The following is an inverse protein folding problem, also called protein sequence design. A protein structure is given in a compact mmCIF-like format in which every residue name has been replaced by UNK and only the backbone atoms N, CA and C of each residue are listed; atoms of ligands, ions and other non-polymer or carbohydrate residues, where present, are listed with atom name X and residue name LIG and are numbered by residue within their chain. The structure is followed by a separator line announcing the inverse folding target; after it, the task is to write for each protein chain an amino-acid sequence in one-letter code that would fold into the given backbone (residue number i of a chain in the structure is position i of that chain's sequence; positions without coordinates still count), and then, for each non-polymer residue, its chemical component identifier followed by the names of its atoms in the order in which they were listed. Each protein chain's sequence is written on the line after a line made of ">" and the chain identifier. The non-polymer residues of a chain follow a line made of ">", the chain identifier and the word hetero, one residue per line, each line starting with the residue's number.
data_IF_692018619008
#
_entry.id   IF_692018619008
#
_cell.length_a   1.000
_cell.length_b   1.000
_cell.length_c   1.000
_cell.angle_alpha   90.00
_cell.angle_beta   90.00
_cell.angle_gamma   90.00
#
_symmetry.space_group_name_H-M   'P 1'
#
loop_
_entity.id
_entity.type
_entity.pdbx_description
1 polymer ?
#
# COMPACT_ATOMS: atom_id res chain seq x y z
N UNK A 1 45.95 15.24 109.98
CA UNK A 1 46.64 14.38 109.07
C UNK A 1 45.49 14.49 107.82
N UNK A 2 46.09 14.46 106.61
CA UNK A 2 45.25 15.46 105.91
C UNK A 2 44.09 14.23 105.11
N UNK A 3 42.75 14.85 104.47
CA UNK A 3 42.17 13.65 103.55
C UNK A 3 42.62 13.59 102.42
N UNK A 4 42.46 12.95 101.58
CA UNK A 4 42.94 12.09 100.23
C UNK A 4 41.32 12.58 99.41
N UNK A 5 41.69 13.49 97.90
CA UNK A 5 40.55 13.18 97.12
C UNK A 5 40.60 12.48 96.32
N UNK A 6 39.41 11.62 95.55
CA UNK A 6 40.04 10.85 94.16
C UNK A 6 39.55 11.29 92.70
N UNK A 7 39.95 10.89 92.32
CA UNK A 7 40.67 11.89 90.56
C UNK A 7 39.05 11.67 90.38
N UNK A 8 38.84 12.83 88.86
CA UNK A 8 37.81 12.88 88.25
C UNK A 8 37.69 11.21 86.64
N UNK A 9 36.22 11.07 86.81
CA UNK A 9 35.96 10.05 86.19
C UNK A 9 36.18 10.17 84.44
N UNK A 10 36.74 9.55 83.54
CA UNK A 10 36.44 10.07 82.34
C UNK A 10 35.85 9.52 81.55
N UNK A 11 34.79 10.39 80.76
CA UNK A 11 34.06 10.28 80.15
C UNK A 11 34.48 9.81 78.15
N UNK A 12 33.70 8.44 78.03
CA UNK A 12 34.15 8.50 76.62
C UNK A 12 32.72 8.89 75.98
N UNK A 13 33.03 9.31 74.79
CA UNK A 13 31.94 10.03 73.32
C UNK A 13 32.08 8.54 72.50
N UNK A 14 30.79 8.18 72.26
CA UNK A 14 30.64 6.82 71.20
C UNK A 14 30.55 7.64 69.89
N UNK A 15 31.65 6.77 69.45
CA UNK A 15 32.04 7.35 67.54
C UNK A 15 30.81 6.88 66.95
N UNK A 16 30.58 7.33 66.44
CA UNK A 16 29.29 6.83 65.38
C UNK A 16 30.23 6.55 63.76
N UNK A 17 29.75 5.56 63.72
CA UNK A 17 29.99 4.75 62.31
C UNK A 17 29.47 5.05 61.01
N UNK A 18 29.89 6.09 60.29
CA UNK A 18 29.58 6.39 58.69
C UNK A 18 29.81 5.27 58.48
N UNK A 19 29.08 4.11 57.70
CA UNK A 19 29.48 2.89 57.00
C UNK A 19 29.37 3.85 55.63
N UNK A 20 31.06 3.45 54.95
CA UNK A 20 31.23 4.15 54.06
C UNK A 20 29.66 3.93 52.90
N UNK A 21 29.46 5.00 51.75
CA UNK A 21 28.84 4.40 50.60
C UNK A 21 30.05 4.21 49.73
N UNK A 22 29.39 2.87 48.87
CA UNK A 22 29.92 2.65 48.00
C UNK A 22 29.67 3.30 46.65
N UNK A 23 30.93 4.18 45.97
CA UNK A 23 30.41 4.32 45.12
C UNK A 23 30.44 3.98 43.70
N UNK A 24 29.71 4.19 42.64
CA UNK A 24 30.02 2.84 41.64
C UNK A 24 30.96 2.92 40.66
N UNK A 25 31.86 2.27 40.42
CA UNK A 25 32.69 2.08 39.54
C UNK A 25 32.48 2.19 38.56
N UNK A 26 34.14 2.86 37.93
CA UNK A 26 34.05 3.32 36.65
C UNK A 26 33.71 2.30 35.71
N UNK A 27 33.96 1.07 35.69
CA UNK A 27 33.64 -0.18 34.90
C UNK A 27 32.55 -0.82 34.86
N UNK A 28 32.25 -0.50 36.19
CA UNK A 28 30.44 -0.44 36.13
C UNK A 28 29.66 -0.10 35.75
N UNK A 29 29.60 1.34 35.61
CA UNK A 29 28.95 2.49 34.51
C UNK A 29 29.25 2.02 32.97
N UNK A 30 30.52 1.44 32.92
CA UNK A 30 30.66 1.21 31.50
C UNK A 30 30.73 0.13 31.24
N UNK A 31 29.75 -0.57 31.96
CA UNK A 31 29.39 -2.17 31.59
C UNK A 31 27.97 -1.75 31.23
N UNK A 32 27.43 -1.04 32.26
CA UNK A 32 26.35 -0.60 32.24
C UNK A 32 25.77 -0.27 30.66
N UNK A 33 26.70 1.36 30.22
CA UNK A 33 26.63 1.83 29.26
C UNK A 33 26.90 0.84 27.84
N UNK A 34 27.39 -0.08 27.83
CA UNK A 34 27.61 -1.06 27.13
C UNK A 34 26.49 -1.90 26.74
N UNK A 35 25.76 -2.09 27.90
CA UNK A 35 24.51 -2.93 27.99
C UNK A 35 23.42 -2.33 27.13
N UNK A 36 23.46 -0.86 27.62
CA UNK A 36 22.52 -0.10 27.13
C UNK A 36 22.79 0.02 25.94
N UNK A 37 23.75 0.34 24.94
CA UNK A 37 24.14 0.79 24.15
C UNK A 37 23.83 -0.22 22.65
N UNK A 38 24.07 -1.83 23.48
CA UNK A 38 23.69 -3.14 22.76
C UNK A 38 22.29 -3.42 22.53
N UNK A 39 21.49 -2.91 23.76
CA UNK A 39 20.24 -3.14 23.94
C UNK A 39 19.12 -2.27 22.49
N UNK A 40 19.84 -0.80 23.03
CA UNK A 40 19.58 0.36 22.37
C UNK A 40 19.57 0.29 20.93
N UNK A 41 21.05 -0.77 20.15
CA UNK A 41 21.12 -1.32 18.60
C UNK A 41 20.24 -1.92 18.51
N UNK A 42 19.38 -3.10 19.11
CA UNK A 42 18.90 -4.21 18.47
C UNK A 42 17.53 -3.64 18.43
N UNK A 43 16.90 -2.56 18.44
CA UNK A 43 15.91 -2.20 18.15
C UNK A 43 15.37 -1.51 16.73
N UNK A 44 16.86 -0.81 16.71
CA UNK A 44 16.35 0.08 15.05
C UNK A 44 16.03 -0.08 13.59
N UNK A 45 16.37 -1.63 13.77
CA UNK A 45 16.42 -2.35 12.27
C UNK A 45 15.33 -2.95 11.71
N UNK A 46 13.80 -2.98 12.71
CA UNK A 46 13.01 -3.74 12.41
C UNK A 46 11.26 -2.69 11.67
N UNK A 47 12.28 -1.05 11.74
CA UNK A 47 10.76 -0.06 11.54
C UNK A 47 10.87 -0.06 10.32
N UNK A 48 12.07 0.41 9.54
CA UNK A 48 11.51 0.23 7.98
C UNK A 48 10.67 -0.97 7.46
N UNK A 49 11.24 -2.23 7.61
CA UNK A 49 10.51 -3.51 7.28
C UNK A 49 8.62 -3.44 7.33
N UNK A 50 8.53 -3.17 8.75
CA UNK A 50 7.23 -3.00 9.26
C UNK A 50 6.26 -1.60 8.65
N UNK A 51 7.03 -0.57 8.72
CA UNK A 51 6.21 0.61 7.60
C UNK A 51 6.34 -0.04 5.93
N UNK A 52 6.97 -0.59 5.41
CA UNK A 52 6.82 -1.17 4.02
C UNK A 52 5.83 -2.40 4.10
N UNK A 53 5.80 -3.24 5.35
CA UNK A 53 4.43 -4.14 5.16
C UNK A 53 3.15 -3.41 5.53
N UNK A 54 2.95 -2.61 6.33
CA UNK A 54 2.23 -1.79 6.71
C UNK A 54 1.52 -0.78 5.30
N UNK A 55 2.51 -0.44 4.36
CA UNK A 55 1.71 0.49 3.11
C UNK A 55 1.23 -0.57 2.38
N UNK A 56 2.18 -1.91 2.12
CA UNK A 56 1.78 -2.84 1.45
C UNK A 56 0.40 -3.20 1.81
N UNK A 57 0.13 -3.71 2.99
CA UNK A 57 -1.09 -3.95 3.40
C UNK A 57 -2.35 -2.72 3.30
N UNK A 58 -2.26 -1.82 2.69
CA UNK A 58 -3.03 -0.67 3.04
C UNK A 58 -3.28 -0.62 1.61
N UNK A 59 -2.33 -0.75 0.85
CA UNK A 59 -2.44 -0.74 -0.51
C UNK A 59 -3.20 -2.10 -1.08
N UNK A 60 -3.11 -2.95 -0.67
CA UNK A 60 -3.94 -4.18 -0.82
C UNK A 60 -5.46 -4.20 -0.39
N UNK A 61 -5.77 -3.59 0.75
CA UNK A 61 -7.06 -3.06 1.14
C UNK A 61 -7.65 -2.39 0.24
N UNK A 62 -7.17 -1.14 -0.12
CA UNK A 62 -7.20 -0.01 -1.06
C UNK A 62 -7.35 -0.86 -2.52
N UNK A 63 -7.13 -1.72 -2.64
CA UNK A 63 -7.32 -2.49 -4.43
C UNK A 63 -8.80 -3.00 -4.37
N UNK A 64 -8.77 -3.76 -2.63
CA UNK A 64 -10.12 -4.52 -2.83
C UNK A 64 -11.38 -3.53 -2.73
N UNK A 65 -11.18 -2.06 -1.96
CA UNK A 65 -11.91 -1.25 -1.98
C UNK A 65 -12.46 -1.01 -4.01
N UNK A 66 -11.23 -0.35 -4.14
CA UNK A 66 -11.73 -0.16 -5.60
C UNK A 66 -12.01 -1.13 -6.59
N UNK A 67 -12.02 -2.69 -6.27
CA UNK A 67 -13.00 -3.21 -6.99
C UNK A 67 -14.18 -3.45 -6.50
N UNK A 68 -14.76 -3.14 -5.48
CA UNK A 68 -15.76 -2.67 -4.56
C UNK A 68 -16.57 -1.63 -5.48
N UNK A 69 -15.63 -0.28 -5.69
CA UNK A 69 -16.33 0.55 -5.82
C UNK A 69 -16.46 0.32 -7.65
N UNK A 70 -15.90 0.10 -8.20
CA UNK A 70 -15.73 -0.40 -10.12
C UNK A 70 -17.02 -1.36 -10.38
N UNK A 71 -17.36 -2.01 -9.12
CA UNK A 71 -18.58 -3.55 -9.30
C UNK A 71 -19.82 -2.32 -8.94
N UNK A 72 -19.80 -0.85 -7.85
CA UNK A 72 -20.60 -0.49 -7.56
C UNK A 72 -21.23 0.16 -8.58
N UNK A 73 -19.94 1.12 -9.01
CA UNK A 73 -19.99 1.90 -10.49
C UNK A 73 -20.86 0.99 -11.56
N UNK A 74 -20.87 -0.10 -11.77
CA UNK A 74 -21.32 -1.26 -13.01
C UNK A 74 -22.94 -1.23 -12.53
N UNK A 75 -22.77 -1.20 -11.29
CA UNK A 75 -24.87 -1.18 -10.65
C UNK A 75 -25.38 -0.22 -10.88
N UNK A 76 -24.63 1.22 -10.53
CA UNK A 76 -25.36 2.21 -11.02
C UNK A 76 -25.40 2.78 -12.64
N UNK A 77 -24.36 2.80 -12.88
CA UNK A 77 -24.40 2.94 -14.26
C UNK A 77 -24.56 2.05 -15.56
N UNK A 78 -24.82 0.46 -15.26
CA UNK A 78 -24.29 -0.16 -16.09
C UNK A 78 -23.37 -0.52 -17.23
N UNK A 79 -22.56 0.33 -16.93
CA UNK A 79 -21.40 -0.39 -17.03
C UNK A 79 -19.88 -0.04 -16.47
N UNK A 80 -18.68 -0.21 -17.15
CA UNK A 80 -17.18 -0.13 -15.65
C UNK A 80 -17.13 1.56 -16.26
N UNK A 81 -16.32 2.41 -15.52
CA UNK A 81 -15.99 3.54 -16.27
C UNK A 81 -14.66 3.54 -17.06
N UNK A 82 -14.92 4.92 -18.18
CA UNK A 82 -13.22 5.02 -18.77
C UNK A 82 -12.22 5.38 -17.99
N UNK A 83 -11.15 4.97 -17.78
CA UNK A 83 -9.76 5.64 -17.41
C UNK A 83 -10.29 7.49 -17.93
N UNK A 84 -9.18 7.72 -16.37
CA UNK A 84 -9.12 9.38 -16.64
C UNK A 84 -7.67 9.73 -17.55
N UNK A 85 -8.40 10.42 -18.21
CA UNK A 85 -6.97 11.11 -18.83
C UNK A 85 -6.18 12.91 -18.75
N UNK A 86 -7.44 13.03 -18.54
CA UNK A 86 -6.87 14.58 -17.62
C UNK A 86 -5.62 14.84 -17.08
N UNK A 87 -4.43 15.25 -17.01
CA UNK A 87 -2.92 15.71 -16.79
C UNK A 87 -3.20 16.42 -15.48
N UNK A 88 -3.94 17.79 -15.67
CA UNK A 88 -3.84 19.15 -14.95
C UNK A 88 -4.74 18.77 -13.71
N UNK A 89 -3.61 19.08 -12.90
CA UNK A 89 -4.35 18.85 -11.30
C UNK A 89 -5.33 20.36 -11.06
N UNK A 90 -5.25 21.72 -12.17
CA UNK A 90 -6.43 22.57 -11.68
C UNK A 90 -7.96 22.01 -12.80
N UNK A 91 -7.67 21.32 -13.24
CA UNK A 91 -8.73 21.03 -14.62
C UNK A 91 -9.84 20.76 -13.07
N UNK A 92 -11.52 20.87 -13.58
CA UNK A 92 -12.52 20.81 -12.86
C UNK A 92 -12.81 19.06 -13.20
N UNK A 93 -12.21 18.26 -14.41
CA UNK A 93 -11.92 16.94 -15.24
C UNK A 93 -10.82 15.60 -14.07
N UNK A 94 -10.14 16.51 -13.30
CA UNK A 94 -8.77 15.59 -12.95
C UNK A 94 -9.61 14.88 -11.90
N UNK A 95 -9.03 13.34 -12.36
CA UNK A 95 -9.38 12.24 -11.83
C UNK A 95 -10.77 11.79 -11.97
N UNK A 96 -12.11 12.45 -12.67
CA UNK A 96 -12.79 11.77 -13.16
C UNK A 96 -13.10 11.05 -14.33
N UNK A 97 -13.77 10.16 -14.32
CA UNK A 97 -13.90 9.16 -16.03
C UNK A 97 -13.80 10.43 -17.42
N UNK A 98 -13.40 9.71 -18.35
CA UNK A 98 -13.42 9.99 -19.97
C UNK A 98 -14.96 9.93 -20.21
N UNK A 99 -15.48 10.28 -21.43
CA UNK A 99 -16.81 10.28 -21.46
C UNK A 99 -16.61 9.28 -22.36
N UNK A 100 -17.70 7.94 -22.24
CA UNK A 100 -17.57 6.82 -23.63
C UNK A 100 -18.19 7.49 -24.70
N UNK A 101 -17.45 6.79 -25.92
CA UNK A 101 -16.52 5.70 -26.23
C UNK A 101 -15.11 6.32 -25.48
N UNK A 102 -14.49 5.13 -24.61
CA UNK A 102 -13.51 5.39 -23.81
C UNK A 102 -12.43 5.41 -24.88
N UNK A 103 -11.03 6.44 -24.88
CA UNK A 103 -9.85 5.85 -25.58
C UNK A 103 -8.68 5.06 -24.57
N UNK A 104 -9.38 3.77 -25.96
CA UNK A 104 -8.16 2.30 -25.36
C UNK A 104 -7.27 2.50 -25.92
N UNK A 105 -6.39 3.44 -26.33
CA UNK A 105 -5.03 2.76 -27.43
C UNK A 105 -3.75 2.93 -25.97
N UNK A 106 -4.28 3.41 -24.69
CA UNK A 106 -3.37 3.17 -24.33
C UNK A 106 -3.94 2.76 -22.95
N UNK A 107 -3.26 2.40 -21.83
CA UNK A 107 -3.78 2.68 -20.25
C UNK A 107 -3.68 3.21 -20.13
N UNK A 108 -4.83 4.01 -18.64
CA UNK A 108 -4.87 5.67 -18.32
C UNK A 108 -4.72 4.98 -16.55
N UNK A 109 -5.29 6.12 -16.06
CA UNK A 109 -5.22 6.59 -14.53
C UNK A 109 -6.66 5.79 -14.09
N UNK A 110 -6.53 5.55 -13.34
CA UNK A 110 -8.77 5.12 -12.00
C UNK A 110 -9.05 6.65 -12.07
N UNK A 111 -10.23 6.39 -12.34
CA UNK A 111 -11.15 8.05 -12.33
C UNK A 111 -11.61 7.88 -10.98
N UNK A 112 -10.73 8.10 -9.92
CA UNK A 112 -10.83 8.20 -8.87
C UNK A 112 -11.68 8.70 -8.30
N UNK A 113 -11.86 10.40 -8.20
CA UNK A 113 -13.33 11.03 -8.17
C UNK A 113 -14.64 10.63 -8.60
N UNK A 114 -14.55 9.73 -9.92
CA UNK A 114 -15.46 9.32 -9.61
C UNK A 114 -16.10 8.59 -9.14
N UNK A 115 -15.19 7.31 -8.34
CA UNK A 115 -14.86 6.21 -7.39
C UNK A 115 -15.40 6.33 -6.14
N UNK A 116 -15.13 7.71 -6.36
CA UNK A 116 -14.95 8.21 -4.35
C UNK A 116 -14.01 7.11 -3.83
N UNK A 117 -12.95 7.16 -4.44
CA UNK A 117 -11.34 7.02 -3.94
C UNK A 117 -10.27 7.44 -3.95
N UNK A 118 -9.20 7.26 -2.81
CA UNK A 118 -8.18 8.21 -2.92
C UNK A 118 -7.55 7.67 -4.42
N UNK A 119 -6.33 8.94 -5.00
CA UNK A 119 -5.65 8.65 -6.33
C UNK A 119 -4.88 8.12 -6.36
N UNK A 120 -3.71 7.53 -5.15
CA UNK A 120 -2.73 7.18 -4.97
C UNK A 120 -2.51 6.00 -4.27
N UNK A 121 -1.93 4.96 -4.21
CA UNK A 121 -1.31 3.76 -3.06
C UNK A 121 -0.66 4.53 -2.17
N UNK A 122 -0.23 3.57 -0.75
CA UNK A 122 0.91 3.86 0.05
C UNK A 122 1.96 4.98 -0.21
N UNK A 123 2.41 4.78 -1.19
CA UNK A 123 3.72 5.23 -1.94
C UNK A 123 3.34 6.43 -2.62
N UNK A 124 2.62 6.60 -2.99
CA UNK A 124 2.34 8.02 -4.07
C UNK A 124 2.32 8.82 -3.45
N UNK A 125 2.54 10.11 -4.32
CA UNK A 125 2.32 10.93 -4.09
C UNK A 125 1.08 11.83 -4.44
N UNK A 126 0.48 13.04 -4.20
CA UNK A 126 -0.54 14.00 -5.37
C UNK A 126 0.04 14.45 -6.08
N UNK A 127 0.01 15.08 -7.34
CA UNK A 127 0.29 15.93 -8.47
C UNK A 127 0.25 17.38 -7.79
N UNK A 128 0.81 17.83 -8.22
CA UNK A 128 0.62 19.59 -8.10
C UNK A 128 0.53 20.48 -9.25
N UNK A 129 1.01 19.74 -10.22
CA UNK A 129 1.19 20.42 -12.03
C UNK A 129 0.69 19.41 -12.72
N UNK A 130 0.36 19.54 -13.91
CA UNK A 130 0.40 18.87 -15.50
C UNK A 130 1.69 18.31 -15.99
N UNK A 131 2.64 18.80 -14.92
CA UNK A 131 4.40 18.22 -15.81
C UNK A 131 5.03 16.83 -14.10
N UNK A 132 3.99 16.99 -13.20
CA UNK A 132 4.18 16.16 -12.07
C UNK A 132 4.53 14.68 -12.45
N UNK A 133 5.15 13.84 -12.52
CA UNK A 133 4.77 12.34 -12.53
C UNK A 133 3.42 11.75 -11.63
N UNK A 134 3.59 10.52 -12.65
CA UNK A 134 1.99 10.03 -11.74
C UNK A 134 2.42 9.22 -10.64
N UNK A 135 3.46 9.30 -9.92
CA UNK A 135 3.94 8.41 -8.84
C UNK A 135 2.62 8.01 -8.11
N UNK A 136 3.05 6.51 -7.65
CA UNK A 136 2.19 5.28 -6.99
C UNK A 136 0.72 5.74 -7.01
N UNK A 137 0.23 6.76 -8.22
CA UNK A 137 -1.17 6.37 -9.07
C UNK A 137 -1.73 4.76 -9.86
N UNK A 138 -3.46 4.84 -9.23
CA UNK A 138 -3.51 4.07 -9.82
C UNK A 138 -3.72 3.99 -11.16
N UNK A 139 -2.96 2.72 -11.70
CA UNK A 139 -3.24 2.11 -13.45
C UNK A 139 -4.76 1.46 -13.62
N UNK A 140 -5.04 1.94 -14.24
CA UNK A 140 -6.07 1.58 -14.73
C UNK A 140 -6.51 0.91 -16.42
N UNK A 141 -7.23 -0.35 -16.51
CA UNK A 141 -7.48 -0.77 -18.06
C UNK A 141 -8.99 -1.16 -17.77
N UNK A 142 -9.73 -1.10 -18.72
CA UNK A 142 -11.28 -1.51 -19.09
C UNK A 142 -11.22 -2.54 -20.44
N UNK A 143 -11.94 -3.39 -20.28
CA UNK A 143 -11.97 -4.11 -21.72
C UNK A 143 -13.20 -2.67 -22.25
N UNK A 144 -13.06 -2.77 -23.67
CA UNK A 144 -13.79 -1.88 -24.25
C UNK A 144 -15.96 -2.12 -24.67
N UNK A 145 -15.92 -3.67 -24.40
CA UNK A 145 -17.10 -4.12 -23.72
C UNK A 145 -17.84 -3.68 -22.80
N UNK A 146 -17.17 -3.76 -21.94
CA UNK A 146 -17.54 -3.16 -20.53
C UNK A 146 -17.75 -1.86 -19.79
N UNK A 147 -17.53 -0.92 -21.21
CA UNK A 147 -17.46 0.40 -20.58
C UNK A 147 -18.08 1.39 -21.66
N UNK A 148 -18.99 1.13 -22.92
CA UNK A 148 -19.41 1.66 -23.73
C UNK A 148 -20.95 1.34 -23.62
N UNK A 149 -22.11 0.71 -22.94
CA UNK A 149 -23.29 0.22 -23.32
C UNK A 149 -23.34 -0.90 -21.97
N UNK A 150 -24.66 -0.43 -21.41
CA UNK A 150 -24.92 -1.74 -20.24
C UNK A 150 -24.73 -3.44 -20.64
N UNK A 151 -24.17 -4.03 -19.31
CA UNK A 151 -23.49 -5.02 -19.06
C UNK A 151 -24.24 -6.03 -19.33
N UNK A 152 -24.82 -6.94 -19.99
CA UNK A 152 -25.43 -7.77 -19.99
C UNK A 152 -25.13 -9.32 -20.04
N UNK A 153 -25.84 -10.34 -19.75
CA UNK A 153 -25.10 -11.49 -19.36
C UNK A 153 -24.65 -12.31 -20.78
N UNK A 154 -24.53 -11.75 -21.92
CA UNK A 154 -24.33 -12.13 -23.18
C UNK A 154 -22.98 -11.41 -23.80
N UNK A 155 -22.92 -9.88 -22.87
CA UNK A 155 -21.48 -9.34 -22.77
C UNK A 155 -20.52 -9.79 -23.00
N UNK A 156 -19.33 -10.08 -23.81
CA UNK A 156 -18.12 -10.73 -24.29
C UNK A 156 -17.22 -9.68 -24.15
N UNK A 157 -15.90 -9.75 -23.68
CA UNK A 157 -14.94 -9.22 -23.78
C UNK A 157 -14.23 -9.33 -24.95
N UNK A 158 -13.88 -7.62 -25.23
CA UNK A 158 -13.22 -7.36 -26.78
C UNK A 158 -11.76 -7.48 -26.74
N UNK A 159 -11.51 -6.93 -25.44
CA UNK A 159 -9.49 -6.77 -25.95
C UNK A 159 -9.00 -7.71 -25.49
N UNK A 160 -9.55 -8.86 -24.52
CA UNK A 160 -9.10 -10.11 -23.86
C UNK A 160 -7.74 -9.28 -23.40
N UNK A 161 -8.02 -8.83 -21.92
CA UNK A 161 -6.98 -8.64 -20.54
C UNK A 161 -6.67 -10.00 -20.47
N UNK A 162 -5.62 -10.43 -20.23
CA UNK A 162 -4.82 -11.43 -19.79
C UNK A 162 -3.97 -10.85 -18.80
N UNK A 163 -4.17 -12.23 -17.83
CA UNK A 163 -3.71 -11.87 -15.90
C UNK A 163 -2.42 -13.42 -16.32
N UNK A 164 -0.94 -12.58 -15.96
CA UNK A 164 -0.25 -13.66 -16.10
C UNK A 164 0.64 -14.12 -14.59
N UNK A 165 0.67 -15.36 -14.29
CA UNK A 165 2.26 -15.44 -13.07
C UNK A 165 3.42 -15.12 -13.36
N UNK A 166 4.23 -15.01 -12.44
CA UNK A 166 5.91 -14.89 -12.69
C UNK A 166 6.21 -15.77 -13.71
N UNK A 167 5.59 -16.95 -14.16
CA UNK A 167 5.99 -18.10 -14.93
C UNK A 167 6.03 -17.89 -16.29
N UNK A 168 4.69 -16.71 -16.49
CA UNK A 168 4.01 -16.42 -17.96
C UNK A 168 2.83 -17.18 -17.97
N UNK A 169 2.50 -18.35 -16.87
CA UNK A 169 1.22 -18.90 -16.96
C UNK A 169 -0.26 -17.86 -17.05
N UNK A 170 -0.85 -18.38 -17.91
CA UNK A 170 -2.45 -17.27 -17.70
C UNK A 170 -3.01 -18.05 -16.81
N UNK A 171 -3.74 -16.98 -15.42
CA UNK A 171 -4.37 -17.17 -14.40
C UNK A 171 -5.62 -17.38 -14.96
N UNK A 172 -5.82 -16.11 -15.74
CA UNK A 172 -7.42 -15.87 -16.59
C UNK A 172 -7.43 -17.04 -17.47
N UNK A 173 -8.29 -17.48 -17.81
CA UNK A 173 -9.19 -18.44 -19.17
C UNK A 173 -10.16 -17.81 -19.66
N UNK A 174 -10.21 -18.19 -21.18
CA UNK A 174 -10.98 -17.30 -22.46
C UNK A 174 -12.56 -17.36 -21.59
N UNK A 175 -13.43 -18.00 -20.79
CA UNK A 175 -14.70 -17.75 -20.15
C UNK A 175 -14.61 -16.68 -18.68
N UNK A 176 -13.14 -17.28 -18.30
CA UNK A 176 -13.58 -16.60 -16.96
C UNK A 176 -12.38 -15.19 -17.22
N UNK A 177 -12.12 -14.30 -18.10
CA UNK A 177 -11.42 -12.95 -18.71
C UNK A 177 -11.62 -12.16 -17.52
N UNK A 178 -10.54 -11.46 -17.27
CA UNK A 178 -10.60 -10.68 -16.55
C UNK A 178 -11.45 -8.73 -17.60
N UNK A 179 -12.24 -8.03 -16.92
CA UNK A 179 -12.91 -6.87 -17.43
C UNK A 179 -12.31 -5.79 -17.39
N UNK A 180 -11.82 -5.91 -16.19
CA UNK A 180 -11.01 -4.35 -15.71
C UNK A 180 -9.82 -4.79 -14.55
N UNK A 181 -8.91 -4.21 -14.72
CA UNK A 181 -7.65 -4.66 -14.43
C UNK A 181 -7.46 -3.38 -13.77
N UNK A 182 -6.85 -3.09 -12.53
CA UNK A 182 -6.09 -2.16 -11.41
C UNK A 182 -4.70 -2.54 -11.01
N UNK A 183 -3.92 -1.53 -10.76
CA UNK A 183 -2.44 -1.81 -10.33
C UNK A 183 -2.29 -0.79 -10.05
N UNK A 184 -0.81 -0.91 -8.58
CA UNK A 184 0.15 -0.12 -8.19
C UNK A 184 1.19 -0.60 -8.50
N UNK A 185 2.39 -0.45 -8.60
CA UNK A 185 3.98 0.26 -9.17
C UNK A 185 4.38 0.10 -7.66
N UNK A 186 3.75 -0.10 -6.77
CA UNK A 186 4.64 -1.01 -5.71
C UNK A 186 5.75 -0.05 -4.87
N UNK A 187 6.54 -0.41 -4.06
CA UNK A 187 7.65 0.67 -3.19
C UNK A 187 8.89 1.13 -4.34
N UNK A 188 9.17 0.58 -4.92
CA UNK A 188 10.18 0.68 -6.45
C UNK A 188 9.41 1.84 -7.43
N UNK A 189 8.49 2.41 -7.25
CA UNK A 189 7.05 3.23 -8.12
C UNK A 189 7.13 3.14 -9.72
N UNK A 190 7.91 2.15 -10.20
CA UNK A 190 8.59 1.36 -11.30
C UNK A 190 7.58 0.08 -12.01
N UNK A 191 7.04 0.03 -13.29
CA UNK A 191 6.07 -0.82 -13.57
C UNK A 191 7.61 -2.19 -13.19
N UNK A 192 6.81 -2.96 -13.41
CA UNK A 192 7.57 -4.50 -13.45
C UNK A 192 7.06 -5.78 -14.29
N UNK A 193 8.35 -6.30 -14.68
CA UNK A 193 7.46 -7.42 -15.89
C UNK A 193 6.71 -7.23 -16.55
N UNK A 194 5.94 -7.92 -17.00
CA UNK A 194 4.83 -7.74 -17.92
C UNK A 194 3.74 -6.41 -18.02
N UNK A 195 4.21 -5.74 -16.54
CA UNK A 195 3.16 -4.26 -16.65
C UNK A 195 4.10 -3.04 -17.41
N UNK A 196 5.31 -3.41 -17.55
CA UNK A 196 5.97 -1.95 -18.03
C UNK A 196 5.40 -1.86 -19.83
N UNK A 197 4.79 -3.17 -20.30
CA UNK A 197 4.46 -3.04 -21.31
C UNK A 197 3.26 -3.54 -21.78
N UNK A 198 2.37 -2.43 -21.96
CA UNK A 198 0.55 -2.77 -22.46
C UNK A 198 0.62 -2.66 -23.68
N UNK A 199 1.03 -2.78 -24.58
CA UNK A 199 0.68 -3.62 -26.02
C UNK A 199 -1.35 -3.14 -26.34
N UNK A 200 -1.46 -2.64 -27.20
CA UNK A 200 -2.80 -2.23 -27.65
C UNK A 200 -3.61 -3.33 -27.76
N UNK A 201 -2.84 -4.31 -28.72
CA UNK A 201 -3.38 -5.41 -29.34
C UNK A 201 -3.42 -6.34 -28.49
N UNK A 202 -2.92 -6.73 -27.68
CA UNK A 202 -2.63 -8.19 -27.06
C UNK A 202 -2.80 -7.62 -25.40
N UNK A 203 -3.31 -7.13 -24.50
CA UNK A 203 -2.42 -6.50 -23.00
C UNK A 203 -2.54 -7.46 -22.17
N UNK A 204 -1.18 -7.76 -21.91
CA UNK A 204 -0.97 -8.55 -20.67
C UNK A 204 -0.44 -7.83 -19.50
N UNK A 205 -0.50 -8.88 -18.63
CA UNK A 205 -0.37 -8.32 -17.40
C UNK A 205 0.44 -9.30 -16.61
N UNK A 206 1.15 -8.86 -15.00
CA UNK A 206 1.72 -9.89 -14.17
C UNK A 206 0.95 -9.58 -13.15
N UNK A 207 0.65 -10.74 -12.26
CA UNK A 207 -0.12 -10.59 -10.75
C UNK A 207 0.76 -11.68 -10.43
N UNK A 208 1.37 -11.58 -8.71
CA UNK A 208 1.90 -12.68 -8.07
C UNK A 208 2.13 -12.12 -6.47
N UNK A 209 3.12 -12.80 -6.50
CA UNK A 209 3.57 -12.52 -4.54
C UNK A 209 5.19 -11.69 -5.19
N UNK A 210 4.90 -10.02 -4.37
CA UNK A 210 6.18 -9.19 -4.27
C UNK A 210 7.46 -9.87 -3.89
N UNK A 211 8.46 -9.95 -4.76
CA UNK A 211 10.20 -10.38 -4.85
C UNK A 211 10.83 -8.99 -4.86
N UNK A 212 12.70 -9.30 -5.12
CA UNK A 212 13.32 -8.53 -5.27
C UNK A 212 13.14 -8.10 -6.75
N UNK A 213 12.83 -8.07 -7.22
CA UNK A 213 12.37 -7.45 -9.20
C UNK A 213 11.10 -7.39 -9.70
N UNK A 214 10.29 -7.59 -8.43
CA UNK A 214 8.72 -7.34 -8.79
C UNK A 214 8.07 -6.79 -7.83
N UNK A 215 7.47 -5.90 -7.34
CA UNK A 215 6.66 -5.49 -6.47
C UNK A 215 5.10 -4.84 -6.42
N UNK A 216 5.41 -5.22 -7.88
CA UNK A 216 3.44 -4.51 -8.44
C UNK A 216 2.46 -4.84 -7.85
N UNK A 217 1.22 -4.78 -7.32
CA UNK A 217 -0.06 -5.39 -6.43
C UNK A 217 -0.81 -5.13 -7.74
N UNK A 218 -1.73 -5.95 -8.21
CA UNK A 218 -2.51 -5.87 -9.16
C UNK A 218 -3.74 -6.47 -8.56
N UNK A 219 -4.92 -6.39 -9.11
CA UNK A 219 -6.14 -6.81 -8.83
C UNK A 219 -7.13 -6.42 -10.42
N UNK A 220 -8.37 -7.65 -10.36
CA UNK A 220 -9.16 -7.25 -11.60
C UNK A 220 -10.58 -7.90 -11.41
N UNK A 221 -11.55 -7.48 -11.90
CA UNK A 221 -12.38 -7.93 -12.55
C UNK A 221 -12.72 -8.98 -12.76
N UNK A 222 -12.89 -9.93 -12.42
CA UNK A 222 -13.39 -11.18 -13.35
C UNK A 222 -14.98 -11.09 -14.49
N UNK A 223 -14.96 -11.69 -15.54
CA UNK A 223 -16.33 -11.67 -16.11
C UNK A 223 -17.33 -12.08 -15.23
N UNK A 224 -17.17 -13.54 -14.66
CA UNK A 224 -18.56 -14.23 -14.33
C UNK A 224 -18.94 -13.48 -12.98
N UNK A 225 -18.00 -13.01 -11.98
CA UNK A 225 -18.44 -12.41 -10.83
C UNK A 225 -18.56 -11.33 -11.31
N UNK A 226 -18.80 -10.13 -12.01
CA UNK A 226 -19.12 -8.93 -12.15
C UNK A 226 -20.56 -9.32 -12.91
N UNK A 227 -21.12 -9.88 -13.64
CA UNK A 227 -22.52 -10.87 -14.13
C UNK A 227 -23.67 -10.92 -12.77
N UNK A 228 -22.55 -11.91 -12.35
CA UNK A 228 -23.33 -12.24 -10.53
C UNK A 228 -23.30 -11.35 -9.60
N UNK A 229 -22.85 -10.19 -9.76
CA UNK A 229 -23.25 -9.11 -8.87
C UNK A 229 -23.51 -8.49 -9.97
N UNK A 230 -24.23 -7.80 -11.29
CA UNK A 230 -24.76 -7.11 -11.65
C UNK A 230 -26.45 -7.99 -11.54
N UNK A 231 -26.52 -8.76 -11.87
CA UNK A 231 -27.52 -10.09 -11.41
C UNK A 231 -28.19 -10.14 -10.07
N UNK A 232 -27.82 -10.52 -9.44
CA UNK A 232 -28.03 -9.54 -7.75
C UNK A 232 -28.45 -8.58 -7.05
N UNK A 233 -28.07 -7.67 -7.71
CA UNK A 233 -28.50 -6.09 -7.96
C UNK A 233 -29.79 -5.95 -8.77
N UNK A 234 -30.12 -6.57 -9.32
CA UNK A 234 -31.58 -6.76 -10.41
C UNK A 234 -31.18 -5.52 -11.80
N UNK A 235 -29.79 -5.46 -12.09
CA UNK A 235 -29.69 -5.05 -13.51
C UNK A 235 -29.29 -5.55 -14.56
N UNK A 236 -29.50 -7.07 -14.30
CA UNK A 236 -29.37 -7.74 -15.53
C UNK A 236 -30.71 -8.34 -16.26
#
# INVERSE_FOLDING_TARGET
>A
MPALTPPPARMHKPAHSSAPARGFTLVELAMVLVILALLGGSLLVPVASRLEARDRNATLERLHDIQLALTGFAIIHGRLPCPSTETDPASPGYGLEDGPPCNLAREGVLPWRSLAMPATDAWGRDRHSAADDWTGYWRYRVDPAFSVAPIGAATTPGARLQIRDHDGRRITTTDSQAVAIVWSTGANLHADGDNTSHASATPSYQAGEPGADFDDLLAWLGRPLLIARLAQAGRL
#
